data_IF_789869358552
#
_entry.id   IF_789869358552
#
_cell.length_a   1.000
_cell.length_b   1.000
_cell.length_c   1.000
_cell.angle_alpha   90.00
_cell.angle_beta   90.00
_cell.angle_gamma   90.00
#
_symmetry.space_group_name_H-M   'P 1'
#
loop_
_entity.id
_entity.type
_entity.pdbx_description
1 polymer ?
#
# COMPACT_ATOMS: atom_id res chain seq x y z
N UNK A 1 -18.16 -14.80 -0.40
CA UNK A 1 -19.12 -14.88 0.62
C UNK A 1 -18.66 -15.24 1.93
N UNK A 2 -18.67 -14.17 3.44
CA UNK A 2 -17.97 -15.59 4.36
C UNK A 2 -18.98 -16.56 4.86
N UNK A 3 -18.51 -17.45 5.64
CA UNK A 3 -19.31 -18.72 5.76
C UNK A 3 -18.11 -20.14 5.90
N UNK A 4 -18.99 -20.90 7.05
CA UNK A 4 -18.89 -22.07 6.85
C UNK A 4 -19.48 -23.05 5.44
N UNK A 5 -18.06 -23.86 5.10
CA UNK A 5 -18.21 -24.46 3.50
C UNK A 5 -18.29 -25.91 4.05
N UNK A 6 -18.97 -26.75 3.38
CA UNK A 6 -18.29 -28.17 3.67
C UNK A 6 -18.49 -28.74 2.07
N UNK A 7 -17.38 -29.69 1.60
CA UNK A 7 -17.18 -30.09 0.46
C UNK A 7 -16.61 -31.48 0.40
N UNK A 8 -16.48 -32.57 -0.36
CA UNK A 8 -16.14 -34.10 -0.64
C UNK A 8 -15.69 -33.90 -1.83
N UNK A 9 -14.05 -33.92 -1.28
CA UNK A 9 -12.75 -34.31 -2.06
C UNK A 9 -12.93 -36.31 -2.41
N UNK A 10 -13.30 -36.40 -3.78
CA UNK A 10 -13.50 -37.63 -4.85
C UNK A 10 -11.88 -37.80 -5.04
N UNK A 11 -11.19 -38.85 -4.60
CA UNK A 11 -9.94 -38.92 -5.32
C UNK A 11 -9.63 -40.37 -6.11
N UNK A 12 -9.83 -40.12 -7.52
CA UNK A 12 -10.11 -41.69 -8.52
C UNK A 12 -8.67 -41.68 -8.33
N UNK A 13 -8.03 -42.88 -8.39
CA UNK A 13 -6.71 -43.40 -8.69
C UNK A 13 -7.23 -44.66 -9.69
N UNK A 14 -6.81 -45.02 -10.89
CA UNK A 14 -6.90 -46.01 -11.39
C UNK A 14 -6.03 -47.31 -10.72
N UNK A 15 -7.15 -48.65 -10.70
CA UNK A 15 -6.77 -49.41 -9.55
C UNK A 15 -6.91 -49.52 -8.13
N UNK A 16 -7.33 -48.58 -7.45
CA UNK A 16 -7.33 -48.27 -6.13
C UNK A 16 -9.20 -47.84 -5.76
N UNK A 17 -9.56 -48.18 -4.74
CA UNK A 17 -10.59 -48.11 -4.51
C UNK A 17 -10.89 -46.58 -4.20
N UNK A 18 -12.06 -45.95 -4.30
CA UNK A 18 -12.44 -44.20 -4.24
C UNK A 18 -12.14 -43.73 -2.50
N UNK A 19 -11.29 -42.62 -3.10
CA UNK A 19 -10.59 -42.41 -1.54
C UNK A 19 -11.78 -41.20 -1.05
N UNK A 20 -12.35 -40.72 -0.62
CA UNK A 20 -13.42 -39.66 -0.09
C UNK A 20 -12.82 -38.51 1.07
N UNK A 21 -12.49 -37.57 0.94
CA UNK A 21 -12.12 -36.67 2.06
C UNK A 21 -13.05 -35.64 2.39
N UNK A 22 -13.55 -35.64 3.60
CA UNK A 22 -14.44 -34.56 3.50
C UNK A 22 -13.18 -33.29 4.34
N UNK A 23 -13.86 -32.21 3.45
CA UNK A 23 -13.55 -30.91 3.38
C UNK A 23 -14.29 -30.07 4.29
N UNK A 24 -13.85 -29.36 5.37
CA UNK A 24 -14.72 -27.98 6.11
C UNK A 24 -14.08 -26.80 6.00
N UNK A 25 -14.40 -25.76 5.49
CA UNK A 25 -13.66 -25.01 5.62
C UNK A 25 -14.92 -23.18 6.01
N UNK A 26 -13.57 -22.40 6.92
CA UNK A 26 -14.41 -21.21 7.21
C UNK A 26 -13.91 -19.96 6.18
N UNK A 27 -14.31 -19.65 5.49
CA UNK A 27 -14.29 -18.25 5.03
C UNK A 27 -14.40 -16.70 5.51
N UNK A 28 -13.37 -16.62 6.10
CA UNK A 28 -13.80 -15.48 6.95
C UNK A 28 -14.24 -14.05 6.57
N UNK A 29 -13.77 -13.80 5.32
CA UNK A 29 -14.27 -12.55 4.61
C UNK A 29 -12.60 -11.66 4.65
N UNK A 30 -12.86 -10.69 4.62
CA UNK A 30 -11.14 -10.39 4.77
C UNK A 30 -11.04 -9.75 6.18
N UNK A 31 -9.94 -10.72 7.11
CA UNK A 31 -9.43 -11.26 7.98
C UNK A 31 -9.12 -9.64 8.54
N UNK A 32 -8.99 -8.54 7.78
CA UNK A 32 -8.25 -7.23 8.08
C UNK A 32 -9.41 -6.42 8.84
N UNK A 33 -9.01 -5.78 9.88
CA UNK A 33 -10.32 -4.53 10.76
C UNK A 33 -9.40 -3.81 11.39
N UNK A 34 -9.94 -2.53 11.15
CA UNK A 34 -10.14 -1.89 11.39
C UNK A 34 -10.38 -1.21 12.94
N UNK A 35 -9.65 -1.73 13.88
CA UNK A 35 -10.02 -1.58 15.80
C UNK A 35 -10.96 -0.20 16.18
N UNK A 36 -12.33 -0.71 16.52
CA UNK A 36 -13.31 0.25 17.25
C UNK A 36 -12.86 0.82 17.66
N UNK A 37 -11.91 1.05 18.56
CA UNK A 37 -11.41 1.81 19.29
C UNK A 37 -10.24 3.28 18.78
N UNK A 38 -10.40 3.35 17.41
CA UNK A 38 -9.53 4.06 16.89
C UNK A 38 -10.26 5.64 17.07
N UNK A 39 -9.16 6.73 17.46
CA UNK A 39 -9.94 8.02 17.97
C UNK A 39 -10.19 8.97 16.76
N UNK A 40 -11.60 8.85 16.47
CA UNK A 40 -11.93 9.91 15.26
C UNK A 40 -12.08 9.12 13.61
N UNK A 41 -11.67 8.00 13.82
CA UNK A 41 -12.72 7.34 12.60
C UNK A 41 -14.36 7.16 12.58
N UNK A 42 -15.28 7.51 11.65
CA UNK A 42 -16.09 7.23 11.49
C UNK A 42 -16.45 6.38 10.27
N UNK A 43 -16.96 5.25 10.76
CA UNK A 43 -17.07 3.74 10.14
C UNK A 43 -18.79 3.45 10.06
N UNK A 44 -19.35 4.40 10.87
CA UNK A 44 -21.05 4.46 10.38
C UNK A 44 -21.40 5.05 9.70
N UNK A 45 -21.00 6.54 9.16
CA UNK A 45 -21.70 7.33 8.28
C UNK A 45 -21.86 7.01 6.91
N UNK A 46 -21.10 6.38 6.45
CA UNK A 46 -20.90 6.09 4.98
C UNK A 46 -19.97 4.14 4.74
N UNK A 47 -20.15 4.05 3.35
CA UNK A 47 -19.70 2.81 2.96
C UNK A 47 -18.06 2.82 3.14
N UNK A 48 -17.27 3.64 3.31
CA UNK A 48 -16.12 4.02 3.36
C UNK A 48 -15.72 4.81 5.11
N UNK A 49 -14.70 4.01 5.62
CA UNK A 49 -14.77 4.96 7.28
C UNK A 49 -13.41 6.16 7.16
N UNK A 50 -14.05 7.69 7.50
CA UNK A 50 -13.46 8.50 7.56
C UNK A 50 -12.63 8.87 8.77
N UNK A 51 -11.34 9.22 8.92
CA UNK A 51 -10.86 9.72 9.35
C UNK A 51 -10.87 11.33 9.74
N UNK A 52 -11.32 11.84 10.63
CA UNK A 52 -12.22 13.58 11.03
C UNK A 52 -10.72 13.87 11.82
N UNK A 53 -9.63 15.08 11.32
CA UNK A 53 -9.17 15.66 12.45
C UNK A 53 -9.63 16.50 13.57
N UNK A 54 -10.92 16.87 13.22
CA UNK A 54 -11.80 18.01 13.27
C UNK A 54 -11.26 19.29 13.15
N UNK A 55 -11.58 20.03 14.05
CA UNK A 55 -11.14 22.01 13.65
C UNK A 55 -9.54 21.96 13.93
N UNK A 56 -8.74 22.11 12.99
CA UNK A 56 -7.61 22.21 13.13
C UNK A 56 -7.24 23.64 12.83
N UNK A 57 -6.60 24.38 13.85
CA UNK A 57 -6.28 25.94 13.61
C UNK A 57 -5.29 26.25 12.39
N UNK A 58 -4.94 27.30 11.63
CA UNK A 58 -3.78 27.27 10.86
C UNK A 58 -2.38 27.69 11.93
N UNK A 59 -1.45 26.80 11.52
CA UNK A 59 0.04 27.63 12.32
C UNK A 59 -0.11 26.57 13.54
N UNK A 60 -0.95 25.65 14.06
CA UNK A 60 -0.65 24.82 15.00
C UNK A 60 0.06 23.93 15.05
N UNK A 61 0.53 22.92 15.92
CA UNK A 61 1.54 21.43 15.81
C UNK A 61 0.98 21.13 14.60
N UNK A 62 1.95 19.96 14.50
CA UNK A 62 1.12 18.67 13.63
C UNK A 62 0.08 18.13 14.45
N UNK A 63 -0.82 17.28 14.13
CA UNK A 63 -1.80 16.38 14.57
C UNK A 63 -2.05 14.74 14.28
N UNK A 64 -1.53 14.35 15.20
CA UNK A 64 -1.43 13.03 15.16
C UNK A 64 -2.71 12.18 15.39
N UNK A 65 -2.60 10.98 14.49
CA UNK A 65 -3.90 9.91 15.27
C UNK A 65 -3.20 9.17 15.03
N UNK A 66 -4.11 8.14 15.92
CA UNK A 66 -3.38 6.60 15.81
C UNK A 66 -4.23 5.76 14.80
N UNK A 67 -4.00 4.64 14.19
CA UNK A 67 -4.51 3.83 13.31
C UNK A 67 -4.18 2.43 14.17
N UNK A 68 -5.09 1.42 14.52
CA UNK A 68 -4.43 0.74 15.02
C UNK A 68 -5.82 -0.97 14.05
N UNK A 69 -4.89 -1.56 12.95
CA UNK A 69 -5.46 -2.39 12.00
C UNK A 69 -5.43 -4.12 12.93
N UNK A 70 -5.66 -4.62 13.18
CA UNK A 70 -6.11 -6.44 13.85
C UNK A 70 -6.23 -7.31 12.39
N UNK A 71 -5.18 -8.15 12.48
CA UNK A 71 -5.36 -9.06 11.41
C UNK A 71 -5.92 -10.58 12.52
N UNK A 72 -7.40 -10.63 11.62
CA UNK A 72 -7.78 -11.77 12.55
C UNK A 72 -8.08 -12.97 11.79
N UNK A 73 -6.95 -12.95 10.92
CA UNK A 73 -6.52 -14.59 9.73
C UNK A 73 -5.38 -15.27 10.20
N UNK A 74 -5.17 -16.17 9.79
CA UNK A 74 -4.05 -16.71 10.22
C UNK A 74 -2.59 -16.90 9.26
N UNK A 75 -2.86 -16.22 7.96
CA UNK A 75 -1.24 -15.81 7.65
C UNK A 75 -1.34 -14.37 8.01
N UNK A 76 0.24 -14.07 7.76
CA UNK A 76 0.51 -12.49 8.13
C UNK A 76 -0.04 -11.87 6.97
N UNK A 77 -0.34 -10.75 7.01
CA UNK A 77 -0.25 -9.80 5.93
C UNK A 77 0.56 -8.24 6.06
N UNK A 78 0.97 -8.45 4.63
CA UNK A 78 1.88 -7.28 4.46
C UNK A 78 0.78 -5.71 4.30
N UNK A 79 0.73 -4.79 5.09
CA UNK A 79 -0.21 -3.57 4.61
C UNK A 79 0.94 -2.36 4.47
N UNK A 80 0.24 -2.02 3.40
CA UNK A 80 1.13 -0.72 2.72
C UNK A 80 -0.05 0.20 2.21
N UNK A 81 0.28 1.44 2.65
CA UNK A 81 -0.64 2.77 2.50
C UNK A 81 -0.23 3.77 1.16
N UNK A 82 -1.07 3.88 0.41
CA UNK A 82 -1.30 4.98 -0.59
C UNK A 82 -1.80 6.18 -0.39
N UNK A 83 -2.08 6.68 -1.68
CA UNK A 83 -2.86 8.45 -1.69
C UNK A 83 -3.55 8.40 -2.61
N UNK A 84 -4.70 7.74 -2.83
CA UNK A 84 -5.51 7.77 -4.27
C UNK A 84 -6.54 8.95 -4.65
N UNK A 85 -6.90 9.62 -5.84
CA UNK A 85 -7.92 10.27 -5.80
C UNK A 85 -9.53 9.42 -5.67
N UNK A 86 -10.54 10.43 -4.56
CA UNK A 86 -11.66 9.63 -4.53
C UNK A 86 -12.10 8.84 -5.46
N UNK A 87 -11.99 9.21 -6.72
CA UNK A 87 -12.37 8.75 -8.04
C UNK A 87 -11.63 7.32 -8.49
N UNK A 88 -10.84 7.41 -7.77
CA UNK A 88 -10.21 5.56 -7.60
C UNK A 88 -9.93 4.89 -7.22
N UNK A 89 -10.80 4.90 -5.70
CA UNK A 89 -10.88 4.67 -4.57
C UNK A 89 -12.24 3.00 -5.00
N UNK A 90 -11.29 2.27 -4.41
CA UNK A 90 -12.12 0.46 -4.46
C UNK A 90 -12.46 0.32 -6.53
N UNK A 91 -11.75 1.17 -7.50
CA UNK A 91 -11.62 0.67 -8.63
C UNK A 91 -10.11 -0.19 -8.82
N UNK A 92 -10.31 -0.72 -9.87
CA UNK A 92 -8.76 -1.52 -10.28
C UNK A 92 -8.20 -0.17 -11.12
N UNK A 93 -6.48 -0.22 -11.03
CA UNK A 93 -6.00 1.05 -11.61
C UNK A 93 -6.30 1.25 -12.87
N UNK A 94 -7.05 2.55 -13.20
CA UNK A 94 -7.80 3.46 -14.13
C UNK A 94 -6.64 3.70 -14.91
N UNK A 95 -6.67 3.22 -16.27
CA UNK A 95 -5.60 3.42 -17.47
C UNK A 95 -6.42 4.24 -18.60
N UNK A 96 -7.40 4.73 -18.35
CA UNK A 96 -8.42 5.51 -19.63
C UNK A 96 -9.31 6.29 -19.03
N UNK A 97 -9.44 7.71 -19.49
CA UNK A 97 -10.12 8.38 -19.51
C UNK A 97 -11.32 8.72 -20.75
N UNK A 98 -12.48 7.93 -20.47
CA UNK A 98 -13.57 8.63 -21.55
C UNK A 98 -14.13 9.45 -20.86
N UNK A 99 -14.34 10.64 -21.97
CA UNK A 99 -15.59 11.68 -21.91
C UNK A 99 -16.50 11.25 -22.78
N UNK A 100 -17.69 11.93 -22.64
CA UNK A 100 -18.62 11.82 -23.32
C UNK A 100 -18.64 13.91 -23.60
N UNK A 101 -18.99 13.97 -24.92
CA UNK A 101 -19.18 15.76 -25.04
C UNK A 101 -20.25 15.79 -25.87
N UNK A 102 -21.53 16.71 -25.37
CA UNK A 102 -22.42 16.78 -26.60
C UNK A 102 -22.19 17.43 -27.76
N UNK A 103 -22.86 16.58 -29.08
CA UNK A 103 -22.08 17.80 -30.03
C UNK A 103 -22.88 18.64 -30.51
N UNK A 104 -22.14 20.22 -31.30
CA UNK A 104 -23.04 21.18 -31.80
C UNK A 104 -23.73 20.87 -32.59
N UNK A 105 -23.56 19.91 -33.52
CA UNK A 105 -25.01 19.23 -34.10
C UNK A 105 -25.77 17.64 -33.65
N UNK A 106 -26.46 17.70 -33.01
CA UNK A 106 -26.96 16.52 -32.22
C UNK A 106 -28.13 15.91 -32.63
N UNK A 107 -28.15 15.95 -34.37
CA UNK A 107 -28.83 15.31 -35.51
C UNK A 107 -28.11 14.51 -35.95
N UNK A 108 -26.90 14.83 -36.25
CA UNK A 108 -25.96 13.82 -36.38
C UNK A 108 -24.78 12.93 -36.05
N UNK A 109 -24.07 13.90 -35.04
CA UNK A 109 -23.87 12.79 -33.72
C UNK A 109 -23.67 13.44 -32.64
N UNK A 110 -24.87 13.01 -31.77
CA UNK A 110 -25.09 13.60 -30.50
C UNK A 110 -23.87 13.75 -29.62
N UNK A 111 -23.37 13.10 -29.66
CA UNK A 111 -22.08 12.47 -28.43
C UNK A 111 -21.19 12.38 -28.94
N UNK A 112 -19.59 13.13 -29.30
CA UNK A 112 -18.65 12.86 -28.87
C UNK A 112 -17.69 11.98 -28.04
N UNK A 113 -17.26 10.89 -28.07
CA UNK A 113 -16.59 9.86 -27.01
C UNK A 113 -14.82 10.09 -27.50
N UNK A 114 -13.74 10.83 -27.02
CA UNK A 114 -12.86 11.48 -26.44
C UNK A 114 -12.49 10.11 -25.57
N UNK A 115 -11.28 9.07 -25.81
CA UNK A 115 -10.64 8.37 -24.78
C UNK A 115 -9.22 8.61 -24.49
N UNK A 116 -8.75 8.81 -23.42
CA UNK A 116 -7.53 9.26 -23.58
C UNK A 116 -6.94 8.66 -21.99
N UNK A 117 -5.68 8.57 -22.11
CA UNK A 117 -4.59 7.54 -21.41
C UNK A 117 -4.83 8.49 -20.19
N UNK A 118 -5.42 7.51 -19.37
CA UNK A 118 -5.45 8.45 -17.58
C UNK A 118 -4.00 8.77 -17.03
N UNK A 119 -3.99 10.12 -17.00
CA UNK A 119 -2.80 10.26 -16.17
C UNK A 119 -2.75 10.11 -14.52
N UNK A 120 -1.91 9.65 -14.10
CA UNK A 120 -2.31 9.20 -12.31
C UNK A 120 -1.66 10.42 -11.84
N UNK A 121 -2.54 11.19 -11.32
CA UNK A 121 -2.07 12.76 -10.97
C UNK A 121 -1.16 12.42 -9.64
N UNK A 122 -0.28 13.39 -9.65
CA UNK A 122 0.74 13.18 -7.98
C UNK A 122 -0.38 14.00 -7.05
N UNK A 123 -0.90 13.35 -6.12
CA UNK A 123 -1.25 14.34 -5.06
C UNK A 123 -0.33 14.51 -4.04
N UNK A 124 -0.09 15.82 -3.46
CA UNK A 124 0.70 15.73 -2.57
C UNK A 124 -0.62 15.90 -1.10
N UNK A 125 -0.70 15.13 -0.24
CA UNK A 125 -1.12 14.75 0.97
C UNK A 125 -0.97 15.45 1.70
N UNK A 126 -2.02 15.82 2.43
CA UNK A 126 -1.82 16.62 3.93
C UNK A 126 -1.71 16.26 4.85
N UNK A 127 -1.48 14.43 4.95
CA UNK A 127 -1.12 13.84 6.37
C UNK A 127 -0.32 13.01 5.84
N UNK A 128 0.54 12.39 6.36
CA UNK A 128 1.72 11.69 6.53
C UNK A 128 1.52 10.10 7.26
N UNK A 129 1.87 8.88 6.45
CA UNK A 129 1.33 7.82 7.34
C UNK A 129 2.40 7.20 7.91
N UNK A 130 2.80 6.70 9.27
CA UNK A 130 4.15 6.21 9.52
C UNK A 130 3.38 5.01 10.39
N UNK A 131 4.13 3.41 10.63
CA UNK A 131 4.95 3.37 9.06
C UNK A 131 4.24 3.64 7.73
N UNK A 132 4.54 3.69 6.16
CA UNK A 132 4.03 3.81 5.42
C UNK A 132 3.69 2.07 5.03
N UNK A 133 4.56 0.76 5.36
CA UNK A 133 4.38 -0.30 5.06
C UNK A 133 4.58 -1.25 6.13
N UNK A 134 3.65 -2.27 6.87
CA UNK A 134 3.94 -3.19 8.10
C UNK A 134 3.55 -4.32 7.72
N UNK A 135 4.37 -5.14 8.26
CA UNK A 135 3.71 -6.34 8.30
C UNK A 135 2.93 -6.76 9.69
N UNK A 136 1.78 -7.38 9.63
CA UNK A 136 0.97 -8.02 10.60
C UNK A 136 1.05 -9.13 10.78
N UNK A 137 1.72 -9.87 11.61
CA UNK A 137 1.33 -11.55 11.87
C UNK A 137 0.27 -11.79 12.41
N UNK A 138 -0.21 -13.41 11.82
CA UNK A 138 -1.51 -13.64 12.25
C UNK A 138 -1.94 -13.58 13.59
N UNK A 139 -3.25 -13.07 13.54
CA UNK A 139 -3.92 -12.76 15.11
C UNK A 139 -3.36 -11.54 16.15
N UNK A 140 -2.95 -10.52 14.74
CA UNK A 140 -1.98 -9.81 15.67
C UNK A 140 -2.58 -8.42 15.37
N UNK A 141 -1.82 -7.07 15.79
CA UNK A 141 -2.66 -5.99 15.53
C UNK A 141 -1.48 -5.21 15.36
N UNK A 142 -1.47 -4.35 14.17
CA UNK A 142 -0.35 -3.41 14.06
C UNK A 142 -1.03 -1.49 14.16
N UNK A 143 -0.18 -0.83 14.38
CA UNK A 143 -0.50 0.49 14.75
C UNK A 143 0.40 1.44 13.37
N UNK A 144 -0.58 2.28 13.19
CA UNK A 144 0.20 3.64 12.19
C UNK A 144 -0.22 5.21 12.81
N UNK A 145 0.77 5.73 12.52
CA UNK A 145 0.61 6.72 13.19
C UNK A 145 0.44 7.81 12.05
N UNK A 146 -1.25 8.78 11.98
CA UNK A 146 -1.43 9.92 10.69
C UNK A 146 -1.71 11.00 11.10
N UNK A 147 -0.08 11.80 10.34
CA UNK A 147 0.19 12.81 11.09
C UNK A 147 -0.43 13.99 9.44
N UNK A 148 -1.48 14.81 10.18
CA UNK A 148 -1.71 16.06 10.13
C UNK A 148 -0.73 16.75 9.69
N UNK A 149 0.17 17.63 8.89
CA UNK A 149 1.26 18.42 8.48
C UNK A 149 0.66 19.63 8.71
N UNK A 150 1.04 20.60 9.60
CA UNK A 150 0.42 21.81 10.32
C UNK A 150 1.23 22.77 8.61
N UNK A 151 1.94 22.45 8.02
CA UNK A 151 2.77 23.25 6.98
C UNK A 151 1.31 23.05 5.59
N UNK A 152 0.98 21.99 5.47
CA UNK A 152 0.24 21.52 4.71
C UNK A 152 -1.58 22.17 4.86
N UNK A 153 -1.66 22.68 5.90
CA UNK A 153 -3.53 23.35 6.41
C UNK A 153 -2.87 24.49 6.04
N UNK A 154 -4.13 24.74 4.77
CA UNK A 154 -4.45 26.29 4.69
C UNK A 154 -5.83 26.62 5.37
N UNK A 155 -6.17 27.56 5.22
CA UNK A 155 -7.44 28.15 6.25
C UNK A 155 -8.37 28.58 5.70
N UNK A 156 -9.52 28.31 5.28
CA UNK A 156 -10.86 28.90 4.80
C UNK A 156 -10.77 30.38 4.83
N UNK A 157 -10.05 30.80 5.62
CA UNK A 157 -9.99 32.50 5.47
C UNK A 157 -8.66 32.54 4.57
N UNK A 158 -8.80 33.62 3.66
CA UNK A 158 -8.18 34.63 3.39
C UNK A 158 -6.70 34.59 2.37
N UNK A 159 -7.49 34.17 1.66
CA UNK A 159 -5.78 34.51 0.15
C UNK A 159 -6.19 35.93 0.08
N UNK A 160 -5.50 36.92 1.16
CA UNK A 160 -5.38 38.14 0.89
C UNK A 160 -4.09 38.87 0.25
N UNK A 161 -2.95 37.93 -0.40
CA UNK A 161 -2.30 38.24 -1.27
C UNK A 161 -2.31 38.21 -3.08
N UNK A 162 -3.77 38.73 -2.88
CA UNK A 162 -4.78 39.02 -4.27
C UNK A 162 -4.93 40.30 -4.40
N UNK A 163 -3.99 41.04 -4.72
CA UNK A 163 -4.13 42.72 -5.10
C UNK A 163 -4.74 42.98 -6.68
N UNK A 164 -5.67 41.56 -7.12
CA UNK A 164 -5.38 41.35 -8.57
C UNK A 164 -7.05 41.01 -9.07
N UNK A 165 -8.06 41.39 -8.19
CA UNK A 165 -9.07 40.77 -8.17
C UNK A 165 -9.81 41.24 -9.45
N UNK A 166 -9.68 41.15 -10.37
CA UNK A 166 -10.83 40.93 -11.96
C UNK A 166 -11.91 39.08 -12.14
N UNK A 167 -11.29 38.20 -11.69
CA UNK A 167 -11.64 37.12 -11.87
C UNK A 167 -12.77 36.57 -11.10
N UNK A 168 -13.76 36.74 -10.27
CA UNK A 168 -14.79 36.36 -9.23
C UNK A 168 -15.27 34.97 -9.66
N UNK A 169 -14.76 34.20 -10.39
CA UNK A 169 -15.06 32.42 -11.14
C UNK A 169 -14.46 32.06 -10.40
N UNK A 170 -13.35 31.88 -9.92
CA UNK A 170 -12.38 30.59 -8.86
C UNK A 170 -12.66 30.47 -7.40
N UNK A 171 -13.40 31.12 -6.95
CA UNK A 171 -14.15 31.24 -5.52
C UNK A 171 -14.70 30.10 -5.68
N UNK A 172 -15.49 29.02 -6.54
CA UNK A 172 -16.00 27.84 -6.14
C UNK A 172 -15.16 26.68 -6.04
N UNK A 173 -13.99 27.06 -6.18
CA UNK A 173 -12.96 26.22 -6.15
C UNK A 173 -12.07 25.66 -5.44
N UNK A 174 -12.40 26.21 -4.45
CA UNK A 174 -11.84 26.07 -2.83
C UNK A 174 -12.63 24.66 -2.24
N UNK A 175 -12.71 23.63 -2.97
CA UNK A 175 -13.39 22.51 -2.33
C UNK A 175 -12.21 21.96 -1.49
N UNK A 176 -12.41 21.80 -0.19
CA UNK A 176 -11.72 20.88 0.74
C UNK A 176 -11.20 19.34 0.16
N UNK A 177 -9.92 19.93 0.23
CA UNK A 177 -8.71 18.89 -0.15
C UNK A 177 -9.36 17.54 0.33
N UNK A 178 -9.86 16.51 -0.16
CA UNK A 178 -10.24 15.68 -0.43
C UNK A 178 -8.96 14.43 -0.57
N UNK A 179 -8.26 13.93 0.09
CA UNK A 179 -7.40 12.75 -0.20
C UNK A 179 -8.22 11.44 0.52
N UNK A 180 -8.14 10.28 -0.49
CA UNK A 180 -8.38 9.43 0.23
C UNK A 180 -7.11 8.39 0.43
N UNK A 181 -6.97 8.02 1.52
CA UNK A 181 -6.16 7.12 1.91
C UNK A 181 -6.57 5.64 1.95
N UNK A 182 -6.01 5.12 1.13
CA UNK A 182 -6.00 3.23 0.75
C UNK A 182 -5.36 2.65 1.52
N UNK A 183 -5.49 2.02 2.07
CA UNK A 183 -4.86 0.39 2.56
C UNK A 183 -5.31 -0.29 1.79
N UNK A 184 -3.50 -0.97 1.00
CA UNK A 184 -3.52 -2.47 0.32
C UNK A 184 -3.12 -3.59 1.24
N UNK A 185 -2.78 -4.80 1.06
CA UNK A 185 -2.96 -5.59 2.12
C UNK A 185 -2.20 -6.66 1.26
N UNK A 186 -1.19 -7.22 1.12
CA UNK A 186 -0.94 -8.92 0.07
C UNK A 186 -0.96 -9.63 1.71
N UNK A 187 -0.90 -10.96 1.44
CA UNK A 187 -0.66 -12.23 1.92
C UNK A 187 0.25 -12.85 2.47
N UNK A 188 1.13 -12.68 2.73
CA UNK A 188 2.51 -13.65 3.06
C UNK A 188 2.31 -15.48 3.44
N UNK A 189 2.36 -16.27 2.52
CA UNK A 189 2.00 -17.20 2.69
C UNK A 189 3.71 -18.03 2.68
N UNK A 190 3.65 -19.01 4.17
CA UNK A 190 5.02 -18.72 4.82
C UNK A 190 5.77 -19.79 3.47
N UNK A 191 5.21 -20.89 2.78
CA UNK A 191 5.45 -21.43 1.72
C UNK A 191 6.07 -20.90 0.07
N UNK A 192 6.16 -19.71 0.13
CA UNK A 192 7.34 -18.87 -1.24
C UNK A 192 8.67 -18.74 -0.39
N UNK A 193 9.21 -19.02 0.89
CA UNK A 193 10.53 -18.37 1.20
C UNK A 193 11.39 -19.37 1.34
N UNK A 194 11.35 -20.38 0.86
CA UNK A 194 12.37 -21.55 0.76
C UNK A 194 12.78 -21.81 -0.99
N UNK A 195 13.41 -21.39 -1.60
CA UNK A 195 14.52 -20.82 -2.25
C UNK A 195 15.16 -20.44 -2.62
N UNK A 196 16.54 -19.91 -1.83
CA UNK A 196 17.29 -18.97 -2.08
C UNK A 196 18.71 -18.43 -1.43
N UNK A 197 18.60 -19.37 -0.37
CA UNK A 197 19.80 -18.61 0.97
C UNK A 197 20.27 -19.76 1.65
N UNK A 198 21.41 -20.89 1.03
CA UNK A 198 21.92 -21.51 1.40
C UNK A 198 23.73 -20.96 0.76
N UNK A 199 24.47 -20.52 1.75
CA UNK A 199 25.91 -20.84 2.33
C UNK A 199 26.75 -19.71 0.88
N UNK A 200 26.94 -18.47 1.40
CA UNK A 200 27.90 -17.22 1.08
C UNK A 200 28.36 -17.26 2.43
N UNK A 201 29.35 -17.72 2.64
CA UNK A 201 29.69 -16.93 4.50
C UNK A 201 31.64 -16.73 3.71
N UNK A 202 31.22 -15.36 3.52
CA UNK A 202 32.31 -14.29 3.05
C UNK A 202 33.59 -14.43 4.26
N UNK A 203 34.48 -14.91 4.29
CA UNK A 203 36.00 -15.31 5.03
C UNK A 203 36.64 -14.41 4.15
N UNK A 204 36.93 -12.91 4.41
CA UNK A 204 37.42 -11.75 4.17
C UNK A 204 39.28 -12.06 4.96
N UNK A 205 40.04 -13.03 3.83
CA UNK A 205 41.76 -13.06 4.39
C UNK A 205 42.51 -12.10 4.22
N UNK A 206 42.68 -11.17 4.43
CA UNK A 206 43.80 -9.74 4.39
C UNK A 206 44.77 -10.51 4.84
N UNK A 207 45.95 -10.42 3.39
CA UNK A 207 47.44 -11.12 3.55
C UNK A 207 48.06 -9.49 2.87
N UNK A 208 48.48 -8.85 4.25
CA UNK A 208 49.53 -7.81 3.77
C UNK A 208 50.57 -8.23 5.23
N UNK A 209 51.86 -7.99 4.72
CA UNK A 209 53.06 -8.07 5.78
C UNK A 209 53.99 -8.98 5.04
N UNK A 210 55.37 -8.42 4.14
CA UNK A 210 56.09 -7.68 4.30
C UNK A 210 57.95 -8.64 4.87
N UNK A 211 58.65 -8.45 3.47
CA UNK A 211 59.72 -8.55 3.89
C UNK A 211 60.72 -9.75 4.43
N UNK A 212 62.01 -10.27 3.61
CA UNK A 212 63.34 -10.84 3.96
C UNK A 212 63.53 -11.86 3.11
N UNK A 213 64.46 -11.44 2.25
CA UNK A 213 66.03 -11.26 2.33
C UNK A 213 66.84 -12.46 2.83
N UNK A 214 67.61 -12.82 1.55
CA UNK A 214 69.00 -13.52 1.68
C UNK A 214 69.17 -14.62 1.37
N UNK A 215 69.14 -15.32 0.45
CA UNK A 215 70.69 -16.06 0.06
C UNK A 215 71.44 -17.33 1.40
N UNK A 216 71.27 -18.68 0.60
CA UNK A 216 72.46 -19.38 -0.16
C UNK A 216 72.73 -20.34 -0.24
N UNK A 217 72.94 -21.21 -1.30
CA UNK A 217 73.96 -21.93 -1.12
C UNK A 217 73.97 -23.33 -2.76
N UNK A 218 74.47 -23.12 -3.31
CA UNK A 218 75.19 -24.31 -4.41
C UNK A 218 75.60 -25.66 -4.20
N UNK A 219 75.62 -26.41 -5.38
CA UNK A 219 75.70 -27.86 -5.66
C UNK A 219 75.06 -28.77 -5.41
N UNK A 220 74.96 -30.24 -6.16
CA UNK A 220 75.60 -30.39 -6.94
C UNK A 220 75.16 -31.54 -7.85
N UNK A 221 75.89 -32.07 -9.65
CA UNK A 221 76.06 -33.67 -9.41
C UNK A 221 75.12 -35.01 -9.36
N UNK A 222 74.52 -34.61 -10.41
CA UNK A 222 74.82 -35.46 -11.70
C UNK A 222 75.04 -37.40 -11.56
N UNK A 223 75.02 -38.36 -12.47
CA UNK A 223 75.17 -39.50 -12.54
C UNK A 223 73.37 -40.70 -11.70
N UNK A 224 72.91 -41.28 -12.63
CA UNK A 224 72.95 -42.36 -13.82
C UNK A 224 71.88 -42.02 -15.12
#
# INVERSE_FOLDING_TARGET
MPGAHSDELECVIEGAPLARLNLKMQITGCPLSLVKENVGIDVMTGDVPWLRFGDVVVGSPDVTKLLRIRNEGPISALVNWQVKDLLDVGSEDRKVDVLFEPTADPFKQPIQLKIRIHETKHYDAPYQVSPVSQLIPPHADAKFNVVLLSSRVWGSGICSDVTDMSNKRDADNLSPVQACMVMNAEWQHPDKTENGAAGGRSKRSSLGGTHGSLDYGTAGGSNT
#
